data_IF_916373463753
#
_entry.id   IF_916373463753
#
_cell.length_a   1.000
_cell.length_b   1.000
_cell.length_c   1.000
_cell.angle_alpha   90.00
_cell.angle_beta   90.00
_cell.angle_gamma   90.00
#
_symmetry.space_group_name_H-M   'P 1'
#
loop_
_entity.id
_entity.type
_entity.pdbx_description
1 polymer ?
#
# COMPACT_ATOMS: atom_id res chain seq x y z
N UNK A 1 -50.81 -18.22 5.34
CA UNK A 1 -50.00 -17.18 6.13
C UNK A 1 -48.35 -17.82 6.23
N UNK A 2 -48.52 -18.90 5.96
CA UNK A 2 -47.08 -20.09 6.13
C UNK A 2 -46.22 -19.69 4.77
N UNK A 3 -46.74 -19.55 3.87
CA UNK A 3 -45.88 -19.44 2.71
C UNK A 3 -45.44 -18.17 2.45
N UNK A 4 -45.89 -16.94 3.10
CA UNK A 4 -45.45 -15.76 2.91
C UNK A 4 -44.12 -15.34 3.90
N UNK A 5 -44.85 -16.06 5.12
CA UNK A 5 -43.74 -15.79 5.91
C UNK A 5 -42.37 -16.77 5.83
N UNK A 6 -42.41 -17.82 5.15
CA UNK A 6 -41.21 -18.60 4.67
C UNK A 6 -40.59 -17.91 3.76
N UNK A 7 -40.99 -17.50 2.92
CA UNK A 7 -40.62 -15.90 1.70
C UNK A 7 -40.12 -15.14 2.44
N UNK A 8 -40.28 -14.80 3.36
CA UNK A 8 -40.17 -13.12 4.20
C UNK A 8 -38.66 -13.82 4.40
N UNK A 9 -38.71 -14.72 5.46
CA UNK A 9 -37.56 -15.33 6.18
C UNK A 9 -36.89 -15.60 5.36
N UNK A 10 -36.52 -16.44 4.09
CA UNK A 10 -35.69 -16.68 2.75
C UNK A 10 -34.76 -15.40 2.22
N UNK A 11 -35.70 -14.28 2.05
CA UNK A 11 -35.65 -13.31 1.59
C UNK A 11 -34.49 -12.50 2.77
N UNK A 12 -34.78 -12.38 3.43
CA UNK A 12 -34.38 -11.51 4.65
C UNK A 12 -33.05 -12.50 5.04
N UNK A 13 -32.69 -14.00 5.20
CA UNK A 13 -31.87 -13.99 4.89
C UNK A 13 -30.54 -14.10 3.70
N UNK A 14 -31.10 -13.83 2.87
CA UNK A 14 -30.14 -13.91 1.40
C UNK A 14 -30.15 -12.11 1.64
N UNK A 15 -31.04 -11.47 1.55
CA UNK A 15 -30.58 -10.14 2.05
C UNK A 15 -29.48 -9.99 3.15
N UNK A 16 -29.27 -9.82 3.82
CA UNK A 16 -28.43 -10.30 5.25
C UNK A 16 -27.05 -11.11 4.80
N UNK A 17 -27.16 -11.67 4.12
CA UNK A 17 -25.70 -12.25 3.71
C UNK A 17 -25.09 -11.33 2.15
N UNK A 18 -26.64 -11.27 1.53
CA UNK A 18 -25.57 -10.16 0.96
C UNK A 18 -25.05 -8.62 0.83
N UNK A 19 -25.64 -8.41 1.92
CA UNK A 19 -25.60 -7.10 2.47
C UNK A 19 -23.74 -7.25 3.10
N UNK A 20 -24.01 -8.14 4.02
CA UNK A 20 -22.56 -8.24 4.87
C UNK A 20 -21.64 -8.58 3.69
N UNK A 21 -21.73 -9.35 3.07
CA UNK A 21 -20.65 -9.77 1.72
C UNK A 21 -20.31 -8.18 0.83
N UNK A 22 -21.59 -7.72 0.72
CA UNK A 22 -20.94 -6.23 -0.07
C UNK A 22 -20.37 -4.88 0.66
N UNK A 23 -21.09 -5.09 1.90
CA UNK A 23 -19.77 -4.39 3.10
C UNK A 23 -18.58 -4.88 3.15
N UNK A 24 -18.31 -5.99 3.10
CA UNK A 24 -16.99 -6.50 3.38
C UNK A 24 -15.88 -6.34 2.35
N UNK A 25 -16.76 -6.54 1.28
CA UNK A 25 -16.06 -6.29 -0.47
C UNK A 25 -15.89 -4.97 -0.56
N UNK A 26 -17.06 -3.63 0.18
CA UNK A 26 -16.82 -2.25 -0.49
C UNK A 26 -16.40 -1.63 0.37
N UNK A 27 -16.09 -2.02 1.34
CA UNK A 27 -15.87 -0.91 2.82
C UNK A 27 -14.58 -0.57 2.64
N UNK A 28 -13.35 -1.35 2.46
CA UNK A 28 -12.13 -0.57 1.73
C UNK A 28 -11.62 0.41 0.71
N UNK A 29 -13.03 0.19 -0.12
CA UNK A 29 -12.64 1.38 -1.09
C UNK A 29 -12.85 2.81 -0.34
N UNK A 30 -13.72 3.36 0.55
CA UNK A 30 -14.08 4.38 1.34
C UNK A 30 -13.77 4.40 3.19
N UNK A 31 -13.15 3.27 3.74
CA UNK A 31 -13.00 3.59 5.22
C UNK A 31 -11.85 3.67 5.03
N UNK A 32 -11.07 4.97 5.90
CA UNK A 32 -9.72 4.81 6.54
C UNK A 32 -9.10 4.32 7.30
N UNK A 33 -8.07 3.60 7.02
CA UNK A 33 -7.28 2.97 7.97
C UNK A 33 -6.20 3.98 8.21
N UNK A 34 -6.10 4.12 9.66
CA UNK A 34 -5.12 4.96 10.11
C UNK A 34 -4.07 3.88 11.00
N UNK A 35 -2.76 4.45 10.29
CA UNK A 35 -1.46 3.41 11.34
C UNK A 35 -0.34 4.56 11.60
N UNK A 36 -0.36 4.30 12.73
CA UNK A 36 0.84 5.12 13.47
C UNK A 36 1.89 4.44 14.24
N UNK A 37 2.71 4.37 13.89
CA UNK A 37 4.28 3.03 13.32
C UNK A 37 5.41 4.14 13.47
N UNK A 38 5.93 4.12 15.08
CA UNK A 38 7.43 5.28 14.77
C UNK A 38 8.28 4.18 14.56
N UNK A 39 9.07 4.67 14.01
CA UNK A 39 10.38 4.41 13.95
C UNK A 39 11.44 5.00 14.74
N UNK A 40 11.93 3.82 15.96
CA UNK A 40 12.75 4.63 16.94
C UNK A 40 14.03 5.65 16.00
N UNK A 41 14.32 6.75 16.89
CA UNK A 41 15.37 7.34 16.89
C UNK A 41 16.60 6.78 16.57
N UNK A 42 17.01 5.93 17.06
CA UNK A 42 18.12 5.38 17.62
C UNK A 42 18.38 4.63 15.80
N UNK A 43 17.30 3.87 15.36
CA UNK A 43 17.49 3.33 13.87
C UNK A 43 17.42 4.59 13.33
N UNK A 44 16.67 5.50 12.99
CA UNK A 44 17.00 6.52 11.78
C UNK A 44 18.31 7.29 11.77
N UNK A 45 19.18 6.75 11.82
CA UNK A 45 20.55 7.63 11.75
C UNK A 45 21.31 6.83 10.71
N UNK A 46 21.29 6.04 10.28
CA UNK A 46 21.60 5.64 8.90
C UNK A 46 20.67 5.32 7.34
N UNK A 47 20.41 6.56 7.04
CA UNK A 47 19.70 6.90 6.12
C UNK A 47 20.00 6.38 4.64
N UNK A 48 19.73 5.70 3.97
CA UNK A 48 20.22 5.27 2.13
C UNK A 48 19.37 5.68 1.55
N UNK A 49 18.21 6.06 1.17
CA UNK A 49 17.67 6.50 0.31
C UNK A 49 16.40 7.19 0.92
N UNK A 50 15.68 8.53 0.41
CA UNK A 50 14.86 8.83 0.34
C UNK A 50 13.64 9.04 -0.99
N UNK A 51 12.39 9.41 -1.15
CA UNK A 51 11.76 10.22 -1.99
C UNK A 51 10.16 10.60 -1.79
N UNK A 52 9.45 11.53 -2.36
CA UNK A 52 8.26 11.92 -1.96
C UNK A 52 7.13 11.40 -2.91
N UNK A 53 6.21 10.74 -2.24
CA UNK A 53 5.13 10.35 -3.16
C UNK A 53 4.60 11.01 -3.67
N UNK A 54 4.37 10.90 -5.07
CA UNK A 54 3.51 11.65 -5.92
C UNK A 54 2.17 10.81 -6.53
N UNK A 55 1.15 11.67 -6.89
CA UNK A 55 -0.19 10.88 -7.30
C UNK A 55 0.34 10.68 -8.78
N UNK A 56 -0.22 9.13 -8.92
CA UNK A 56 -0.27 8.28 -10.22
C UNK A 56 -1.45 9.17 -11.38
N UNK A 57 -2.28 9.32 -10.66
CA UNK A 57 -3.74 10.39 -12.01
C UNK A 57 -4.37 11.27 -10.89
N UNK A 58 -5.49 11.53 -11.82
CA UNK A 58 -6.19 11.95 -10.94
C UNK A 58 -7.76 11.24 -10.07
N UNK A 59 -7.62 9.94 -10.02
CA UNK A 59 -7.99 9.27 -8.85
C UNK A 59 -7.12 8.52 -8.18
N UNK A 60 -5.83 8.70 -8.51
CA UNK A 60 -4.97 7.69 -7.63
C UNK A 60 -4.03 8.49 -6.92
N UNK A 61 -4.61 8.96 -5.71
CA UNK A 61 -3.48 10.24 -5.12
C UNK A 61 -2.81 9.37 -4.15
N UNK A 62 -1.74 9.85 -3.72
CA UNK A 62 -0.60 10.09 -2.62
C UNK A 62 0.41 11.02 -2.29
N UNK A 63 0.88 10.91 -0.91
CA UNK A 63 1.81 12.05 -0.93
C UNK A 63 1.95 11.37 0.70
N UNK A 64 3.32 12.08 0.90
CA UNK A 64 3.90 11.53 2.23
C UNK A 64 5.89 11.06 1.79
N UNK A 65 6.16 10.52 2.34
CA UNK A 65 7.59 10.36 2.13
C UNK A 65 8.35 9.22 2.50
N UNK A 66 8.53 8.36 1.63
CA UNK A 66 9.38 6.95 1.85
C UNK A 66 10.90 7.14 2.52
N UNK A 67 11.31 6.35 3.34
CA UNK A 67 12.89 6.25 3.71
C UNK A 67 13.03 4.97 3.82
N UNK A 68 14.52 4.68 3.50
CA UNK A 68 15.11 3.76 3.78
C UNK A 68 16.44 3.80 4.90
N UNK A 69 16.12 2.96 5.49
CA UNK A 69 17.20 3.15 6.46
C UNK A 69 17.44 1.50 7.47
N UNK A 70 18.95 1.80 6.67
CA UNK A 70 20.09 0.41 7.57
C UNK A 70 19.93 0.58 8.98
N UNK A 71 19.22 -0.36 9.94
CA UNK A 71 19.29 -0.93 11.17
C UNK A 71 20.29 -1.52 11.33
N UNK A 72 20.70 -2.64 10.48
CA UNK A 72 22.37 -3.54 11.16
C UNK A 72 23.17 -3.46 9.71
N UNK A 73 23.76 -4.19 9.70
CA UNK A 73 24.95 -4.32 8.91
C UNK A 73 23.85 -5.48 7.91
N UNK A 74 23.65 -5.04 6.68
CA UNK A 74 22.72 -5.68 5.48
C UNK A 74 21.08 -5.65 5.98
N UNK A 75 20.74 -5.40 7.03
CA UNK A 75 19.44 -5.34 7.10
C UNK A 75 18.55 -4.35 7.03
N UNK A 76 18.00 -3.64 6.50
CA UNK A 76 16.99 -2.52 5.82
C UNK A 76 15.71 -2.78 5.94
N UNK A 77 15.10 -1.15 6.41
CA UNK A 77 13.56 -0.61 6.67
C UNK A 77 13.19 0.19 5.57
N UNK A 78 12.06 0.02 5.20
CA UNK A 78 11.36 1.20 4.63
C UNK A 78 10.41 1.83 5.43
N UNK A 79 10.72 3.26 5.76
CA UNK A 79 9.65 3.76 6.56
C UNK A 79 8.86 4.85 5.72
N UNK A 80 8.03 4.52 6.52
CA UNK A 80 6.62 5.61 5.19
C UNK A 80 6.59 6.96 6.69
N UNK A 81 6.69 8.30 6.20
CA UNK A 81 6.06 9.63 6.77
C UNK A 81 5.11 10.11 6.37
N UNK A 82 3.99 10.68 7.33
CA UNK A 82 3.09 11.52 6.99
C UNK A 82 2.59 10.84 5.56
N UNK A 83 2.32 9.83 5.41
CA UNK A 83 2.19 8.96 4.25
C UNK A 83 0.06 9.14 4.17
N UNK A 84 -0.09 9.66 3.33
CA UNK A 84 -1.21 9.43 2.81
C UNK A 84 -1.85 8.94 1.30
N UNK A 85 -2.51 7.93 0.96
CA UNK A 85 -3.05 7.67 -0.44
C UNK A 85 -4.35 7.32 -0.27
N UNK A 86 -5.15 7.49 -1.54
CA UNK A 86 -6.44 7.06 -2.25
C UNK A 86 -6.83 5.65 -1.46
N UNK A 87 -8.01 5.26 -0.80
CA UNK A 87 -8.24 3.37 -0.92
C UNK A 87 -8.63 3.19 -1.92
N UNK A 88 -8.42 1.68 -1.60
CA UNK A 88 -8.08 0.80 -2.48
C UNK A 88 -7.94 -0.41 -2.38
N UNK A 89 -8.75 -1.74 -3.12
CA UNK A 89 -8.18 -2.99 -2.62
C UNK A 89 -7.29 -3.41 -2.54
N UNK A 90 -6.79 -4.40 -1.64
CA UNK A 90 -5.86 -5.01 -1.88
C UNK A 90 -4.16 -4.53 -2.48
N UNK A 91 -4.09 -2.92 -1.96
CA UNK A 91 -3.33 -2.11 -1.63
C UNK A 91 -1.50 -2.67 -1.41
N UNK A 92 -0.59 -2.84 -1.80
CA UNK A 92 0.59 -3.33 -1.04
C UNK A 92 1.53 -2.44 -1.76
N UNK A 93 2.96 -2.51 -0.85
CA UNK A 93 4.28 -1.49 -1.07
C UNK A 93 5.02 -2.14 -1.50
N UNK A 94 5.69 -1.67 -3.15
CA UNK A 94 6.63 -2.32 -3.68
C UNK A 94 7.46 -1.62 -3.61
N UNK A 95 8.78 -2.21 -4.22
CA UNK A 95 10.28 -1.54 -4.29
C UNK A 95 10.33 -1.48 -5.74
N UNK A 96 10.97 -0.80 -6.69
CA UNK A 96 10.76 -1.33 -8.05
C UNK A 96 11.91 -0.37 -8.90
N UNK A 97 13.24 -1.44 -9.91
CA UNK A 97 13.88 -1.38 -9.77
C UNK A 97 13.91 0.24 -11.00
N UNK A 98 12.94 0.26 -11.89
CA UNK A 98 12.59 1.61 -12.62
C UNK A 98 12.76 2.46 -11.29
N UNK A 99 13.00 3.91 -12.20
CA UNK A 99 12.89 5.49 -11.53
C UNK A 99 12.01 6.20 -12.99
N UNK A 100 11.23 7.41 -12.27
CA UNK A 100 10.24 7.89 -12.90
C UNK A 100 9.25 6.97 -13.32
N UNK A 101 8.94 6.31 -12.48
CA UNK A 101 7.65 5.66 -12.92
C UNK A 101 6.24 6.45 -12.63
N UNK A 102 5.72 6.77 -14.25
CA UNK A 102 4.68 7.69 -14.28
C UNK A 102 3.36 7.08 -14.72
N UNK A 103 3.21 5.45 -14.95
CA UNK A 103 2.35 5.25 -14.88
C UNK A 103 2.20 3.25 -14.40
N UNK A 104 1.00 2.70 -14.56
CA UNK A 104 1.23 1.13 -14.26
C UNK A 104 2.01 0.36 -15.28
N UNK A 105 2.06 0.98 -16.51
CA UNK A 105 2.90 0.00 -17.46
C UNK A 105 4.51 -0.08 -17.19
N UNK A 106 5.10 1.43 -16.81
CA UNK A 106 6.56 1.85 -16.10
C UNK A 106 6.69 0.40 -15.17
N UNK A 107 5.69 0.29 -13.89
CA UNK A 107 5.91 -0.75 -12.94
C UNK A 107 5.98 -2.42 -13.50
N UNK A 108 4.98 -2.88 -14.52
CA UNK A 108 4.96 -3.92 -14.91
C UNK A 108 5.68 -4.02 -15.75
N UNK A 109 6.49 -3.03 -16.38
CA UNK A 109 7.58 -2.86 -17.67
C UNK A 109 9.09 -3.21 -16.63
N UNK A 110 9.33 -3.48 -15.36
CA UNK A 110 9.94 -3.57 -14.10
C UNK A 110 10.71 -4.47 -13.75
N UNK A 111 11.34 -4.86 -13.06
CA UNK A 111 11.49 -5.91 -11.63
C UNK A 111 11.16 -4.76 -10.85
N UNK A 112 10.55 -5.96 -9.44
CA UNK A 112 10.04 -5.39 -8.27
C UNK A 112 10.11 -6.44 -7.52
N UNK A 113 10.18 -6.08 -6.08
CA UNK A 113 10.10 -6.85 -4.79
C UNK A 113 8.76 -6.28 -4.08
N UNK A 114 7.51 -7.07 -3.43
CA UNK A 114 6.38 -6.65 -2.86
C UNK A 114 7.31 -6.88 -0.92
N UNK A 115 7.06 -5.74 -0.46
CA UNK A 115 7.06 -5.36 1.10
C UNK A 115 6.28 -5.95 1.90
N UNK A 116 4.81 -6.19 1.08
CA UNK A 116 3.45 -6.60 1.22
C UNK A 116 2.55 -5.58 1.41
N UNK A 117 1.17 -5.85 2.15
CA UNK A 117 0.02 -5.27 1.87
C UNK A 117 0.47 -4.27 2.75
N UNK A 118 -0.24 -2.87 2.10
CA UNK A 118 -0.41 -1.31 2.85
C UNK A 118 -1.11 -1.65 4.57
N UNK A 119 -0.67 -1.38 5.34
CA UNK A 119 -0.92 -1.40 6.73
C UNK A 119 -2.31 -0.03 6.80
N UNK A 120 -1.97 0.93 5.90
CA UNK A 120 -2.92 2.04 6.12
C UNK A 120 -2.62 2.47 5.29
N UNK A 121 -3.87 3.31 4.77
CA UNK A 121 -3.85 4.49 3.71
C UNK A 121 -3.51 5.72 4.36
N UNK A 122 -3.28 6.01 5.49
CA UNK A 122 -3.05 6.80 6.34
C UNK A 122 -2.00 6.93 7.15
N UNK A 123 -0.58 7.70 7.36
CA UNK A 123 -0.39 7.74 8.79
C UNK A 123 1.07 7.26 8.57
N UNK A 124 1.91 6.71 9.67
CA UNK A 124 3.34 6.26 9.70
C UNK A 124 3.43 4.86 9.39
N UNK A 125 4.33 4.45 9.18
CA UNK A 125 4.68 2.63 8.76
C UNK A 125 5.65 2.41 8.38
N UNK A 126 5.83 1.19 8.93
CA UNK A 126 7.07 0.68 8.28
C UNK A 126 7.38 -0.69 7.76
N UNK A 127 8.27 -1.00 6.95
CA UNK A 127 8.16 -2.12 6.10
C UNK A 127 9.59 -2.41 6.16
N UNK A 128 10.01 -4.33 6.45
CA UNK A 128 10.90 -4.74 6.82
C UNK A 128 11.19 -5.23 4.66
N UNK A 129 12.54 -4.77 4.62
CA UNK A 129 13.16 -5.14 3.63
C UNK A 129 13.73 -6.32 3.25
N UNK A 130 13.51 -7.59 3.03
CA UNK A 130 13.99 -8.90 2.89
C UNK A 130 15.68 -8.69 2.70
N UNK A 131 16.12 -9.64 3.51
CA UNK A 131 17.72 -9.45 3.27
C UNK A 131 18.52 -9.95 2.15
N UNK A 132 19.31 -9.33 2.20
CA UNK A 132 20.39 -9.11 0.86
C UNK A 132 19.61 -8.90 -0.25
N UNK A 133 18.40 -7.64 -0.15
CA UNK A 133 17.99 -7.05 -1.16
C UNK A 133 19.42 -5.96 -1.40
N UNK A 134 19.77 -6.06 -2.39
CA UNK A 134 20.66 -4.85 -3.23
C UNK A 134 20.19 -3.13 -3.45
N UNK A 135 19.69 -2.84 -2.09
CA UNK A 135 18.67 -0.97 -2.11
C UNK A 135 19.17 -0.78 -3.65
N UNK A 136 20.39 -0.67 -3.45
CA UNK A 136 20.95 0.82 -4.99
C UNK A 136 20.34 0.05 -6.39
N UNK A 137 20.09 -1.03 -6.50
CA UNK A 137 19.25 -1.18 -7.38
C UNK A 137 17.75 -1.30 -7.62
N UNK A 138 16.85 -1.05 -6.75
CA UNK A 138 15.66 -0.17 -6.63
C UNK A 138 15.86 1.23 -6.40
N UNK A 139 15.46 1.87 -7.70
CA UNK A 139 14.60 3.65 -7.48
C UNK A 139 13.62 4.01 -7.61
N UNK A 140 12.40 3.39 -7.03
CA UNK A 140 11.40 3.66 -6.47
C UNK A 140 9.84 2.93 -5.68
N UNK A 141 9.43 3.52 -5.02
CA UNK A 141 8.75 3.32 -3.78
C UNK A 141 7.49 3.11 -4.66
N UNK A 142 6.34 2.35 -5.06
CA UNK A 142 5.28 2.55 -5.11
C UNK A 142 4.30 1.78 -4.39
N UNK A 143 2.93 2.33 -4.37
CA UNK A 143 1.80 2.06 -4.12
C UNK A 143 0.87 1.23 -4.91
N UNK A 144 0.51 -0.06 -5.07
CA UNK A 144 0.28 -1.00 -6.27
C UNK A 144 -0.80 -1.53 -5.55
N UNK A 145 -1.75 -1.72 -6.61
CA UNK A 145 -2.89 -2.13 -6.49
C UNK A 145 -2.94 -3.83 -6.81
N UNK A 146 -2.98 -4.70 -6.52
CA UNK A 146 -2.51 -6.15 -6.90
C UNK A 146 -3.35 -6.81 -7.76
N UNK A 147 -4.80 -6.62 -7.38
CA UNK A 147 -6.15 -6.90 -7.81
C UNK A 147 -6.23 -6.65 -9.31
N UNK A 148 -5.69 -4.99 -9.35
CA UNK A 148 -6.21 -4.91 -10.70
C UNK A 148 -4.88 -4.22 -11.29
N UNK A 149 -3.88 -4.38 -10.60
CA UNK A 149 -2.52 -4.10 -11.53
C UNK A 149 -2.52 -2.32 -11.89
N UNK A 150 -2.72 -1.90 -10.97
CA UNK A 150 -2.98 -0.37 -11.33
C UNK A 150 -1.99 0.38 -10.13
N UNK A 151 -0.84 1.75 -10.41
CA UNK A 151 -0.26 2.11 -10.21
C UNK A 151 -1.46 3.40 -9.27
N UNK A 152 -1.11 3.57 -7.37
CA UNK A 152 -1.63 4.61 -6.96
C UNK A 152 -1.17 5.49 -6.63
N UNK A 153 0.37 5.23 -6.15
CA UNK A 153 0.73 6.22 -6.00
C UNK A 153 2.54 5.68 -6.12
N UNK A 154 4.03 6.92 -6.32
CA UNK A 154 5.25 6.63 -6.47
C UNK A 154 6.10 7.39 -6.15
N UNK A 155 7.15 7.05 -5.15
CA UNK A 155 8.15 7.97 -4.90
C UNK A 155 9.71 7.30 -5.69
N UNK A 156 10.07 8.42 -6.46
CA UNK A 156 11.41 8.08 -6.84
C UNK A 156 12.52 8.38 -5.62
N UNK A 157 13.64 7.44 -5.41
CA UNK A 157 14.33 7.58 -4.34
C UNK A 157 15.44 8.06 -5.01
N UNK A 158 15.87 9.10 -3.70
CA UNK A 158 17.51 9.39 -4.11
C UNK A 158 18.70 8.55 -3.48
N UNK A 159 19.64 8.17 -3.48
CA UNK A 159 20.61 7.54 -3.19
C UNK A 159 21.67 8.53 -2.44
#
# INVERSE_FOLDING_TARGET
MKKILMTAVIAGGIGFVAGNAFWYLASPLWIDNIVSEELPAALQTNQVAQGSFRDADSAHKGKGTATIFEIATGSNVLHLTDFESTNGPDLEVWLVRASDIQSSSDVKGSEWISLGRLKGNIGDQTYIIPEGTAIADYRSVVIWCEQFGVLFSAADLSI
#
